data_IF_049123658108
#
_entry.id   IF_049123658108
#
_cell.length_a   1.000
_cell.length_b   1.000
_cell.length_c   1.000
_cell.angle_alpha   90.00
_cell.angle_beta   90.00
_cell.angle_gamma   90.00
#
_symmetry.space_group_name_H-M   'P 1'
#
loop_
_entity.id
_entity.type
_entity.pdbx_description
1 polymer ?
#
# COMPACT_ATOMS: atom_id res chain seq x y z
N UNK A 1 -0.91 -3.18 -25.30
CA UNK A 1 -1.13 -4.07 -24.17
C UNK A 1 -0.18 -4.16 -23.63
N UNK A 2 0.00 -3.99 -22.43
CA UNK A 2 1.84 -4.25 -21.43
C UNK A 2 1.85 -3.54 -20.47
N UNK A 3 1.19 -2.15 -20.13
CA UNK A 3 1.86 -1.84 -18.96
C UNK A 3 0.57 -2.19 -17.67
N UNK A 4 -0.35 -3.09 -17.67
CA UNK A 4 -1.39 -3.27 -16.84
C UNK A 4 -0.89 -4.54 -16.37
N UNK A 5 0.20 -5.19 -16.57
CA UNK A 5 0.63 -6.56 -16.47
C UNK A 5 1.82 -5.81 -14.87
N UNK A 6 2.30 -4.69 -14.89
CA UNK A 6 3.44 -4.05 -13.74
C UNK A 6 2.60 -3.84 -12.85
N UNK A 7 1.32 -3.16 -12.84
CA UNK A 7 0.50 -2.38 -11.50
C UNK A 7 -0.01 -3.76 -10.89
N UNK A 8 -0.39 -4.98 -11.40
CA UNK A 8 -1.23 -6.04 -11.15
C UNK A 8 -0.50 -6.82 -10.03
N UNK A 9 -0.70 -6.25 -8.04
CA UNK A 9 -0.51 -7.33 -7.18
C UNK A 9 -0.44 -8.75 -7.64
N UNK A 10 -0.17 -9.19 -6.87
CA UNK A 10 -1.07 -10.87 -6.46
C UNK A 10 -1.73 -11.25 -5.84
N UNK A 11 -3.09 -11.32 -5.89
CA UNK A 11 -3.84 -11.30 -5.07
C UNK A 11 -4.56 -13.11 -5.14
N UNK A 12 -3.90 -13.96 -5.71
CA UNK A 12 -4.24 -15.38 -5.71
C UNK A 12 -4.53 -16.04 -4.38
N UNK A 13 -3.64 -15.46 -3.40
CA UNK A 13 -4.00 -16.17 -2.28
C UNK A 13 -5.15 -15.65 -1.05
N UNK A 14 -5.56 -14.07 -1.25
CA UNK A 14 -6.43 -13.59 -0.50
C UNK A 14 -7.76 -13.97 -1.16
N UNK A 15 -8.27 -15.62 -0.43
CA UNK A 15 -9.32 -15.47 -0.41
C UNK A 15 -10.51 -14.90 -0.07
N UNK A 16 -11.69 -15.52 -0.02
CA UNK A 16 -12.82 -14.44 0.58
C UNK A 16 -12.93 -14.43 2.08
N UNK A 17 -11.82 -14.07 2.70
CA UNK A 17 -11.08 -14.09 4.04
C UNK A 17 -11.47 -12.28 4.09
N UNK A 18 -12.05 -12.10 5.50
CA UNK A 18 -12.44 -10.56 6.28
C UNK A 18 -10.86 -9.96 6.61
N UNK A 19 -10.33 -9.33 5.73
CA UNK A 19 -9.13 -8.46 6.41
C UNK A 19 -9.40 -7.75 7.51
N UNK A 20 -8.21 -8.11 8.79
CA UNK A 20 -8.52 -7.39 10.01
C UNK A 20 -7.14 -6.13 9.53
N UNK A 21 -6.42 -6.15 8.55
CA UNK A 21 -5.42 -5.32 8.56
C UNK A 21 -4.45 -5.23 7.42
N UNK A 22 -3.91 -3.73 6.84
CA UNK A 22 -2.87 -3.93 5.45
C UNK A 22 -1.98 -3.37 6.05
N UNK A 23 -0.61 -4.17 5.70
CA UNK A 23 0.79 -3.25 5.79
C UNK A 23 1.25 -3.14 4.48
N UNK A 24 1.40 -2.10 4.21
CA UNK A 24 2.55 -1.39 2.92
C UNK A 24 4.10 -1.59 3.25
N UNK A 25 4.86 -2.09 2.56
CA UNK A 25 6.42 -2.37 2.57
C UNK A 25 6.55 -1.56 1.05
N UNK A 26 6.52 -0.10 1.59
CA UNK A 26 7.43 0.19 0.25
C UNK A 26 9.16 -0.07 0.12
N UNK A 27 10.07 -0.46 -0.38
CA UNK A 27 11.64 -0.81 -1.12
C UNK A 27 12.13 0.33 -2.12
N UNK A 28 13.12 0.96 -1.84
CA UNK A 28 13.63 1.72 -3.12
C UNK A 28 14.84 1.03 -2.60
N UNK A 29 15.64 0.59 -4.16
CA UNK A 29 16.95 0.21 -4.04
C UNK A 29 18.22 1.46 -4.16
N UNK A 30 17.45 2.79 -4.57
CA UNK A 30 18.77 3.80 -4.84
C UNK A 30 18.10 5.04 -3.59
N UNK A 31 19.22 5.61 -3.19
CA UNK A 31 19.89 6.58 -2.30
C UNK A 31 18.76 7.83 -2.63
N UNK A 32 19.41 8.00 -3.59
CA UNK A 32 18.10 9.30 -4.32
C UNK A 32 17.12 9.32 -4.05
N UNK A 33 16.17 8.55 -3.81
CA UNK A 33 14.83 8.38 -3.64
C UNK A 33 13.82 8.51 -1.99
N UNK A 34 15.19 9.09 -1.08
CA UNK A 34 15.05 8.86 -0.12
C UNK A 34 13.78 9.85 0.10
N UNK A 35 13.58 11.34 -0.33
CA UNK A 35 12.93 11.95 0.21
C UNK A 35 11.62 11.75 -0.52
N UNK A 36 11.35 11.02 -1.61
CA UNK A 36 10.01 10.35 -1.95
C UNK A 36 9.31 9.55 -0.90
N UNK A 37 10.32 8.47 -0.28
CA UNK A 37 10.07 7.73 0.29
C UNK A 37 9.78 8.49 1.58
N UNK A 38 10.36 9.43 2.05
CA UNK A 38 9.83 10.00 3.40
C UNK A 38 8.61 10.77 3.08
N UNK A 39 8.34 11.29 2.13
CA UNK A 39 7.41 12.20 1.73
C UNK A 39 5.78 11.20 1.29
N UNK A 40 6.49 10.02 1.19
CA UNK A 40 5.20 9.17 0.79
C UNK A 40 3.99 8.48 2.43
N UNK A 41 5.64 8.59 3.09
CA UNK A 41 5.39 8.20 4.48
C UNK A 41 4.25 9.16 4.90
N UNK A 42 5.14 10.33 4.95
CA UNK A 42 4.42 11.76 5.86
C UNK A 42 3.44 12.31 5.72
N UNK A 43 2.99 12.24 4.01
CA UNK A 43 1.37 12.50 3.12
C UNK A 43 0.79 11.18 3.05
N UNK A 44 1.16 10.52 2.41
CA UNK A 44 0.54 9.14 1.87
C UNK A 44 -0.11 8.63 3.06
N UNK A 45 0.26 7.90 3.78
CA UNK A 45 0.80 6.74 4.77
C UNK A 45 -0.96 7.16 5.63
N UNK A 46 -0.93 8.65 6.55
CA UNK A 46 -2.13 9.12 7.14
C UNK A 46 -3.56 8.93 6.20
N UNK A 47 -3.41 9.19 5.19
CA UNK A 47 -4.93 8.97 4.03
C UNK A 47 -4.72 7.88 3.71
N UNK A 48 -4.18 6.76 3.63
CA UNK A 48 -4.16 5.21 3.01
C UNK A 48 -4.71 4.80 4.74
N UNK A 49 -4.43 5.00 6.09
CA UNK A 49 -4.38 4.35 7.20
C UNK A 49 -6.59 5.39 7.45
N UNK A 50 -6.57 6.23 7.28
CA UNK A 50 -8.20 6.92 7.12
C UNK A 50 -8.94 6.52 6.34
N UNK A 51 -8.30 6.04 5.02
CA UNK A 51 -9.19 5.12 3.85
C UNK A 51 -9.76 3.72 4.19
N UNK A 52 -8.47 2.93 4.58
CA UNK A 52 -8.73 1.89 5.24
C UNK A 52 -9.54 1.67 6.26
N UNK A 53 -9.90 2.77 7.15
CA UNK A 53 -10.69 2.63 8.54
C UNK A 53 -11.93 3.33 7.77
N UNK A 54 -12.11 3.91 7.22
CA UNK A 54 -13.21 4.57 6.63
C UNK A 54 -14.34 3.94 6.08
N UNK A 55 -13.56 3.32 4.55
CA UNK A 55 -14.10 2.16 3.64
C UNK A 55 -14.60 0.78 3.88
N UNK A 56 -13.51 0.47 4.68
CA UNK A 56 -13.20 -1.31 4.85
C UNK A 56 -13.08 -1.61 6.48
N UNK A 57 -13.22 -0.72 7.29
CA UNK A 57 -13.16 -0.89 8.65
C UNK A 57 -11.87 -1.57 9.15
N UNK A 58 -10.62 -1.50 8.18
CA UNK A 58 -9.26 -2.25 8.68
C UNK A 58 -8.46 -1.14 9.26
N UNK A 59 -7.57 -1.90 10.20
CA UNK A 59 -6.31 -1.03 10.28
C UNK A 59 -5.23 -0.69 9.56
N UNK A 60 -4.53 0.08 9.08
CA UNK A 60 -3.14 0.05 8.95
C UNK A 60 -2.03 0.13 9.60
N UNK A 61 -1.25 -0.16 9.25
CA UNK A 61 -0.06 -0.83 9.89
C UNK A 61 1.13 -0.09 8.84
#
# INVERSE_FOLDING_TARGET
MEKEQFYRGRFDEVGDRKLNSVRVFISSTFSDTTDERNGLIERVYPQLRKYCLNKYKIQFQ
#
